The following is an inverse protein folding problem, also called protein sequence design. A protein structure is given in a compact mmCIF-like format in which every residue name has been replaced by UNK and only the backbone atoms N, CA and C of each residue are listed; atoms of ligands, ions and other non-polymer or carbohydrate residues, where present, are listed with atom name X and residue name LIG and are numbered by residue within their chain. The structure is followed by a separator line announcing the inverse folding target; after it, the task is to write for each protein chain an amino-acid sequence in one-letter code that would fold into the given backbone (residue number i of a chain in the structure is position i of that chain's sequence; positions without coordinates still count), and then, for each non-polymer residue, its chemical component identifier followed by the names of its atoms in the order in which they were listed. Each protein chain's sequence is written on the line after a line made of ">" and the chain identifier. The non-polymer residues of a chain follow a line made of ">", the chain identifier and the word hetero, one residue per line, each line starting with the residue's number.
data_IF_149749176979
#
_entry.id   IF_149749176979
#
_cell.length_a   1.000
_cell.length_b   1.000
_cell.length_c   1.000
_cell.angle_alpha   90.00
_cell.angle_beta   90.00
_cell.angle_gamma   90.00
#
_symmetry.space_group_name_H-M   'P 1'
#
loop_
_entity.id
_entity.type
_entity.pdbx_description
1 polymer ?
#
# COMPACT_ATOMS: atom_id res chain seq x y z
N UNK A 1 4.08 15.70 19.64
CA UNK A 1 4.63 15.71 18.24
C UNK A 1 3.00 16.17 17.48
N UNK A 2 2.78 17.19 16.90
CA UNK A 2 1.68 17.38 16.26
C UNK A 2 1.55 16.44 15.23
N UNK A 3 0.33 15.94 15.09
CA UNK A 3 -0.09 15.07 14.16
C UNK A 3 -0.29 16.11 12.60
N UNK A 4 0.14 15.58 11.44
CA UNK A 4 -0.65 16.40 10.36
C UNK A 4 -1.91 16.12 10.20
N UNK A 5 -2.74 17.17 9.72
CA UNK A 5 -3.75 17.84 9.40
C UNK A 5 -3.46 17.26 7.71
N UNK A 6 -4.75 17.21 7.31
CA UNK A 6 -4.96 17.47 5.60
C UNK A 6 -6.52 17.95 5.63
N UNK A 7 -6.62 19.00 5.55
CA UNK A 7 -8.16 19.79 5.98
C UNK A 7 -9.42 19.95 4.84
N UNK A 8 -8.30 20.40 3.67
CA UNK A 8 -9.08 21.10 2.57
C UNK A 8 -9.21 20.05 1.39
N UNK A 9 -10.54 19.99 0.43
CA UNK A 9 -10.13 19.24 -0.71
C UNK A 9 -8.98 19.26 -1.87
N UNK A 10 -8.57 20.58 -1.82
CA UNK A 10 -7.15 21.32 -2.33
C UNK A 10 -5.78 20.77 -1.73
N UNK A 11 -5.61 19.88 -0.50
CA UNK A 11 -4.79 19.34 -0.04
C UNK A 11 -4.64 17.72 -0.26
N UNK A 12 -5.83 17.88 -0.60
CA UNK A 12 -6.21 15.99 -0.46
C UNK A 12 -5.84 15.71 -2.23
N UNK A 13 -6.36 16.60 -3.34
CA UNK A 13 -6.42 16.57 -4.79
C UNK A 13 -4.79 16.46 -4.45
N UNK A 14 -3.76 17.40 -4.18
CA UNK A 14 -2.38 17.39 -4.03
C UNK A 14 -1.59 16.55 -3.60
N UNK A 15 -2.54 15.83 -2.74
CA UNK A 15 -1.27 15.29 -1.81
C UNK A 15 -0.69 13.91 -2.75
N UNK A 16 0.50 12.90 -2.03
CA UNK A 16 1.29 12.36 -2.61
C UNK A 16 0.90 10.72 -1.65
N UNK A 17 -0.42 10.13 -2.25
CA UNK A 17 -0.60 8.79 -2.38
C UNK A 17 0.33 7.48 -2.42
N UNK A 18 0.97 6.99 -1.21
CA UNK A 18 1.91 5.82 -1.40
C UNK A 18 1.54 4.44 -0.68
N UNK A 19 1.82 3.41 -1.68
CA UNK A 19 1.19 2.47 -0.93
C UNK A 19 2.96 1.37 -1.00
N UNK A 20 3.30 0.73 -0.18
CA UNK A 20 4.80 0.07 -0.42
C UNK A 20 4.64 -1.23 -0.46
N UNK A 21 5.11 -2.47 -1.19
CA UNK A 21 4.86 -3.38 -1.58
C UNK A 21 6.05 -4.63 -1.29
N UNK A 22 5.77 -6.00 -1.06
CA UNK A 22 6.97 -7.00 -0.88
C UNK A 22 6.62 -8.19 0.13
N UNK A 23 7.66 -8.78 0.15
CA UNK A 23 6.75 -9.98 0.88
C UNK A 23 6.51 -10.46 2.20
N UNK A 24 6.22 -9.07 2.60
CA UNK A 24 5.85 -8.66 3.72
C UNK A 24 6.74 -9.65 4.97
N UNK A 25 6.15 -9.39 6.29
CA UNK A 25 6.42 -9.84 7.30
C UNK A 25 7.11 -11.33 7.38
N UNK A 26 8.13 -11.52 7.32
CA UNK A 26 8.64 -13.18 8.30
C UNK A 26 8.59 -13.41 9.12
N UNK A 27 7.36 -14.78 9.42
CA UNK A 27 6.96 -15.76 9.78
C UNK A 27 8.14 -16.34 10.93
N UNK A 28 9.70 -16.28 10.90
CA UNK A 28 10.49 -16.80 11.23
C UNK A 28 11.38 -15.87 11.81
N UNK A 29 11.42 -14.84 11.25
CA UNK A 29 12.18 -13.78 12.18
C UNK A 29 11.22 -12.49 12.82
N UNK A 30 10.16 -12.73 12.34
CA UNK A 30 9.11 -11.42 12.77
C UNK A 30 9.58 -9.94 11.95
N UNK A 31 10.47 -10.00 11.42
CA UNK A 31 10.94 -8.22 10.53
C UNK A 31 10.30 -8.60 9.19
N UNK A 32 10.18 -7.15 8.83
CA UNK A 32 9.20 -7.17 7.48
C UNK A 32 10.79 -6.59 6.73
N UNK A 33 10.89 -7.41 5.51
CA UNK A 33 11.69 -7.21 4.77
C UNK A 33 11.61 -5.71 3.89
N UNK A 34 12.46 -5.26 3.70
CA UNK A 34 12.59 -3.48 2.82
C UNK A 34 11.34 -4.06 1.54
N UNK A 35 10.38 -3.21 1.34
CA UNK A 35 9.32 -3.04 0.55
C UNK A 35 10.80 -3.13 -1.27
N UNK A 36 10.02 -3.63 -2.22
CA UNK A 36 10.60 -3.80 -3.26
C UNK A 36 10.04 -2.81 -4.52
N UNK A 37 8.46 -2.86 -4.32
CA UNK A 37 7.89 -1.53 -4.81
C UNK A 37 6.97 -0.82 -4.28
N UNK A 38 6.70 0.19 -5.29
CA UNK A 38 6.16 1.62 -4.42
C UNK A 38 5.02 2.17 -5.72
N UNK A 39 3.74 1.90 -5.45
CA UNK A 39 3.02 2.89 -6.07
C UNK A 39 2.74 3.96 -5.51
N UNK A 40 2.56 4.95 -6.27
CA UNK A 40 2.61 6.65 -6.15
C UNK A 40 1.99 6.98 -7.11
N UNK A 41 0.75 8.05 -6.31
CA UNK A 41 -0.76 8.57 -7.11
C UNK A 41 -0.43 10.34 -6.83
N UNK A 42 -0.47 10.85 -7.97
CA UNK A 42 0.01 12.30 -7.93
C UNK A 42 -0.64 12.67 -8.85
N UNK A 43 -1.64 13.62 -8.80
CA UNK A 43 -2.46 14.18 -9.50
C UNK A 43 -3.05 13.72 -10.25
N UNK A 44 -3.87 11.86 -9.30
CA UNK A 44 -4.09 11.23 -10.45
C UNK A 44 -3.63 10.61 -11.56
N UNK A 45 -2.55 11.03 -11.06
CA UNK A 45 -1.29 10.39 -11.98
C UNK A 45 -0.73 8.73 -11.72
N UNK A 46 -1.27 7.41 -11.29
CA UNK A 46 -0.33 6.53 -10.39
C UNK A 46 0.99 6.12 -11.67
N UNK A 47 1.96 6.34 -10.61
CA UNK A 47 3.18 5.34 -10.92
C UNK A 47 3.37 4.57 -9.90
N UNK A 48 4.63 3.15 -10.60
CA UNK A 48 4.96 1.77 -10.40
C UNK A 48 6.45 2.23 -10.20
N UNK A 49 7.27 2.24 -8.87
CA UNK A 49 8.66 2.43 -9.47
C UNK A 49 9.43 1.01 -8.44
N UNK A 50 9.96 0.12 -9.05
CA UNK A 50 11.02 -0.89 -8.58
C UNK A 50 12.15 -0.40 -7.80
N UNK A 51 11.86 -1.18 -6.58
CA UNK A 51 12.72 -0.20 -4.90
C UNK A 51 14.37 -1.07 -5.29
N UNK A 52 14.89 -0.99 -4.83
CA UNK A 52 16.30 -1.71 -3.81
C UNK A 52 17.53 -1.66 -4.79
N UNK A 53 18.65 -1.63 -4.32
CA UNK A 53 20.01 -2.34 -5.08
C UNK A 53 20.35 -3.59 -5.05
N UNK A 54 19.31 -4.44 -6.11
CA UNK A 54 19.41 -5.20 -6.72
C UNK A 54 19.10 -5.62 -7.93
N UNK A 55 19.68 -6.53 -8.56
CA UNK A 55 19.05 -6.80 -10.12
C UNK A 55 17.78 -7.03 -10.04
N UNK A 56 17.09 -6.86 -9.32
CA UNK A 56 15.32 -6.95 -9.71
C UNK A 56 15.36 -6.03 -10.07
N UNK A 57 15.78 -4.60 -9.08
CA UNK A 57 15.35 -3.37 -9.87
C UNK A 57 15.68 -2.73 -11.12
N UNK A 58 17.26 -3.07 -11.40
CA UNK A 58 17.46 -2.64 -12.39
C UNK A 58 16.91 -3.97 -14.20
N UNK A 59 16.81 -4.85 -13.54
CA UNK A 59 15.88 -5.81 -14.11
C UNK A 59 14.34 -5.43 -14.73
N UNK A 60 13.54 -4.49 -13.85
CA UNK A 60 12.09 -3.94 -14.30
C UNK A 60 12.13 -2.49 -14.55
N UNK A 61 12.91 -1.93 -14.75
CA UNK A 61 13.93 -0.28 -15.18
C UNK A 61 12.60 -0.36 -16.36
N UNK A 62 12.54 -1.59 -17.41
CA UNK A 62 11.65 -1.42 -18.72
C UNK A 62 10.70 -2.24 -18.89
N UNK A 63 10.65 -3.09 -17.35
CA UNK A 63 8.94 -3.27 -17.72
C UNK A 63 8.23 -2.41 -17.97
N UNK A 64 6.63 -3.12 -18.55
CA UNK A 64 5.61 -2.35 -18.89
C UNK A 64 5.06 -1.90 -17.70
N UNK A 65 4.45 -0.25 -18.07
CA UNK A 65 4.32 0.38 -16.56
C UNK A 65 5.04 0.82 -15.72
N UNK A 66 6.33 0.41 -15.29
CA UNK A 66 7.32 0.67 -14.25
C UNK A 66 7.70 1.72 -15.22
N UNK A 67 7.69 2.95 -14.01
CA UNK A 67 8.04 4.29 -13.64
C UNK A 67 9.55 4.68 -13.89
N UNK A 68 10.55 3.38 -13.84
CA UNK A 68 11.79 3.46 -12.85
C UNK A 68 12.02 1.97 -11.82
N UNK A 69 13.40 2.58 -11.77
CA UNK A 69 14.24 1.85 -11.18
C UNK A 69 14.88 2.95 -9.68
N UNK A 70 14.86 2.87 -8.70
CA UNK A 70 15.66 3.46 -7.71
C UNK A 70 15.85 2.63 -6.48
N UNK A 71 16.94 2.92 -5.90
CA UNK A 71 17.34 2.82 -4.49
C UNK A 71 16.11 3.48 -3.72
N UNK A 72 16.20 2.46 -2.50
CA UNK A 72 14.97 2.59 -1.27
C UNK A 72 15.59 3.85 -0.72
N UNK A 73 16.78 4.62 -0.22
CA UNK A 73 16.73 5.76 0.00
C UNK A 73 16.87 7.16 -0.73
N UNK A 74 17.11 6.59 -1.67
CA UNK A 74 16.63 7.42 -3.03
C UNK A 74 15.31 7.61 -3.71
N UNK A 75 14.48 6.94 -3.51
CA UNK A 75 13.41 7.34 -3.62
C UNK A 75 12.69 8.30 -2.62
N UNK A 76 12.77 7.71 -0.94
CA UNK A 76 12.57 7.77 0.03
C UNK A 76 12.98 9.72 0.08
N UNK A 77 14.22 9.94 -0.11
CA UNK A 77 14.46 11.60 0.13
C UNK A 77 14.01 12.00 -1.02
N UNK A 78 14.38 11.66 -2.44
CA UNK A 78 13.27 12.53 -3.63
C UNK A 78 11.47 12.97 -3.50
N UNK A 79 11.04 11.70 -2.72
CA UNK A 79 9.12 12.04 -2.41
C UNK A 79 9.01 13.26 -1.40
N UNK A 80 10.16 13.13 -0.08
CA UNK A 80 9.96 13.54 0.98
C UNK A 80 10.58 15.20 -0.17
N UNK A 81 11.33 15.50 -0.74
CA UNK A 81 12.17 17.02 -1.60
C UNK A 81 10.78 16.91 -1.67
N UNK A 82 10.19 16.43 -2.42
CA UNK A 82 9.02 16.90 -3.65
C UNK A 82 8.00 17.04 -2.58
N UNK A 83 7.56 16.39 -1.50
CA UNK A 83 6.63 16.81 -0.79
C UNK A 83 6.74 18.07 0.20
N UNK A 84 8.15 18.58 0.44
CA UNK A 84 8.30 19.56 0.93
C UNK A 84 8.19 21.32 -0.45
N UNK A 85 8.71 20.61 -1.28
CA UNK A 85 9.11 21.75 -2.58
C UNK A 85 7.59 22.20 -3.02
N UNK A 86 6.77 21.14 -3.18
CA UNK A 86 5.53 21.37 -3.67
C UNK A 86 4.27 21.64 -2.56
N UNK A 87 4.55 21.68 -0.88
CA UNK A 87 3.67 21.85 0.14
C UNK A 87 2.92 20.87 -0.39
N UNK A 88 2.86 19.42 0.04
CA UNK A 88 2.04 18.10 -0.59
C UNK A 88 2.13 17.53 0.70
N UNK A 89 0.95 16.81 1.32
CA UNK A 89 0.93 15.42 2.32
C UNK A 89 1.41 14.70 1.37
N UNK A 90 2.38 13.18 2.36
CA UNK A 90 2.54 11.86 1.70
C UNK A 90 1.10 11.12 2.74
N UNK A 91 0.69 10.82 1.88
CA UNK A 91 -0.54 9.61 2.35
C UNK A 91 -0.63 8.63 2.44
N UNK A 92 -0.75 7.57 3.58
CA UNK A 92 -0.61 6.21 3.38
C UNK A 92 -1.74 6.02 4.66
N UNK A 93 -2.37 4.70 4.66
CA UNK A 93 -3.02 3.75 5.39
C UNK A 93 -2.49 2.98 6.44
N UNK A 94 -0.84 2.90 6.68
CA UNK A 94 -0.39 1.25 7.50
C UNK A 94 0.64 2.54 7.84
N UNK A 95 0.96 2.08 9.56
CA UNK A 95 1.99 2.25 10.16
C UNK A 95 3.57 2.14 9.39
N UNK A 96 3.44 0.66 8.43
CA UNK A 96 4.45 0.02 7.96
C UNK A 96 5.35 1.73 6.57
N UNK A 97 4.24 2.52 6.41
CA UNK A 97 5.19 3.56 5.46
C UNK A 97 5.24 4.51 6.40
N UNK A 98 5.59 5.15 7.87
CA UNK A 98 5.88 5.81 8.37
C UNK A 98 7.33 4.92 8.99
N UNK A 99 6.99 3.88 9.17
CA UNK A 99 8.42 3.27 9.64
C UNK A 99 8.94 3.32 8.46
N UNK A 100 9.06 2.72 7.36
CA UNK A 100 9.56 2.63 6.39
C UNK A 100 10.96 3.99 6.19
N UNK A 101 9.89 5.26 6.37
CA UNK A 101 10.89 6.63 6.12
C UNK A 101 11.29 6.73 7.24
N UNK A 102 11.34 6.44 8.39
CA UNK A 102 12.11 6.56 9.66
C UNK A 102 13.34 6.20 9.96
N UNK A 103 12.98 4.57 9.50
CA UNK A 103 14.19 3.58 9.06
C UNK A 103 15.21 4.11 8.65
N UNK A 104 14.86 4.28 7.36
CA UNK A 104 15.68 5.31 6.26
C UNK A 104 16.61 6.33 6.64
N UNK A 105 15.83 7.76 7.82
CA UNK A 105 16.59 8.53 8.13
C UNK A 105 15.82 9.70 7.40
N UNK A 106 14.26 9.63 7.16
CA UNK A 106 13.33 10.65 6.23
C UNK A 106 11.93 10.44 7.38
N UNK A 107 12.43 10.54 8.61
CA UNK A 107 10.85 10.78 9.30
C UNK A 107 9.85 11.58 8.41
N UNK A 108 8.70 11.25 8.57
CA UNK A 108 7.61 12.16 7.64
C UNK A 108 7.00 13.44 8.42
N UNK A 109 7.26 13.21 9.75
CA UNK A 109 6.79 14.38 10.76
C UNK A 109 5.61 14.97 10.33
N UNK A 110 5.67 16.45 9.71
CA UNK A 110 4.12 16.91 9.65
C UNK A 110 3.89 16.86 7.84
N UNK A 111 4.35 15.78 7.09
CA UNK A 111 4.47 15.63 5.56
C UNK A 111 3.41 14.60 5.95
N UNK A 112 3.83 13.65 6.70
CA UNK A 112 2.88 12.45 6.58
C UNK A 112 1.14 12.27 7.14
N UNK A 113 0.38 11.26 6.61
CA UNK A 113 -0.89 11.48 7.23
C UNK A 113 -1.42 9.84 6.97
N UNK A 114 -1.97 9.94 8.17
CA UNK A 114 -2.31 8.28 8.41
C UNK A 114 -3.80 8.35 7.95
N UNK A 115 -4.45 7.70 6.92
CA UNK A 115 -5.90 7.99 6.26
C UNK A 115 -6.46 6.79 7.87
N UNK A 116 -6.01 6.04 8.38
CA UNK A 116 -6.67 4.61 8.85
C UNK A 116 -7.05 5.27 10.45
N UNK A 117 -6.62 5.91 11.06
CA UNK A 117 -7.34 6.00 11.80
C UNK A 117 -8.51 6.94 12.15
N UNK A 118 -8.89 8.00 11.12
CA UNK A 118 -9.92 8.61 10.94
C UNK A 118 -11.11 7.61 10.38
N UNK A 119 -11.00 6.65 9.11
CA UNK A 119 -11.91 6.08 8.40
C UNK A 119 -11.81 5.02 9.57
N UNK A 120 -10.95 4.21 10.42
CA UNK A 120 -11.57 2.88 11.46
C UNK A 120 -13.08 4.02 12.53
N UNK A 121 -12.43 5.29 12.84
CA UNK A 121 -13.26 5.98 13.66
C UNK A 121 -14.95 6.35 12.52
N UNK A 122 -14.99 6.73 11.55
CA UNK A 122 -15.97 6.36 10.92
C UNK A 122 -16.92 5.39 10.46
N UNK A 123 -15.67 4.26 10.22
CA UNK A 123 -16.63 2.99 9.88
C UNK A 123 -16.33 2.00 10.99
N UNK A 124 -16.85 2.08 11.94
CA UNK A 124 -16.66 1.37 13.07
C UNK A 124 -17.31 -0.31 13.12
N UNK A 125 -18.24 -0.12 12.55
CA UNK A 125 -18.47 -1.02 12.36
C UNK A 125 -18.14 -2.43 11.14
N UNK A 126 -17.65 -1.65 10.13
CA UNK A 126 -16.65 -2.57 9.20
C UNK A 126 -15.47 -2.68 9.90
N UNK A 127 -14.91 -1.76 10.69
CA UNK A 127 -13.59 -1.92 11.55
C UNK A 127 -14.03 -2.89 12.49
N UNK A 128 -14.94 -3.16 13.15
CA UNK A 128 -15.53 -4.43 14.14
C UNK A 128 -15.39 -5.75 13.67
N UNK A 129 -15.97 -5.65 12.75
CA UNK A 129 -16.17 -7.19 11.56
C UNK A 129 -15.01 -7.64 11.17
N UNK A 130 -14.54 -6.46 10.92
CA UNK A 130 -12.81 -7.11 9.86
C UNK A 130 -11.89 -7.66 11.98
N UNK A 131 -12.10 -7.15 12.33
CA UNK A 131 -11.17 -7.21 13.58
C UNK A 131 -11.49 -8.60 14.07
N UNK A 132 -13.24 -8.82 14.15
CA UNK A 132 -13.88 -10.30 14.61
C UNK A 132 -13.46 -11.75 14.01
N UNK A 133 -13.36 -10.84 12.58
CA UNK A 133 -13.07 -12.17 11.75
C UNK A 133 -11.23 -12.46 11.78
N UNK A 134 -10.73 -11.36 11.45
CA UNK A 134 -9.14 -11.01 12.20
C UNK A 134 -8.70 -12.48 13.24
N UNK A 135 -9.85 -12.14 14.73
CA UNK A 135 -9.81 -13.02 15.84
C UNK A 135 -9.82 -14.17 15.87
N UNK A 136 -10.91 -14.58 14.98
CA UNK A 136 -11.19 -16.30 14.19
C UNK A 136 -10.24 -16.77 13.76
N UNK A 137 -9.78 -16.33 12.79
CA UNK A 137 -8.53 -17.26 12.02
C UNK A 137 -7.47 -17.50 13.24
N UNK A 138 -7.33 -16.82 14.45
CA UNK A 138 -6.37 -17.79 15.78
C UNK A 138 -7.10 -18.43 16.34
N UNK A 139 -8.51 -18.72 16.28
CA UNK A 139 -9.09 -19.59 17.38
C UNK A 139 -8.88 -21.12 16.77
N UNK A 140 -8.81 -21.75 17.56
CA UNK A 140 -8.29 -23.51 17.28
C UNK A 140 -9.58 -24.28 16.92
N UNK A 141 -11.08 -23.31 17.48
CA UNK A 141 -11.78 -24.32 17.43
C UNK A 141 -12.65 -24.05 16.68
N UNK A 142 -12.68 -22.77 15.54
CA UNK A 142 -13.81 -22.33 14.61
C UNK A 142 -13.21 -23.45 13.44
N UNK A 143 -14.27 -23.96 12.45
CA UNK A 143 -14.25 -24.96 11.45
C UNK A 143 -13.69 -24.48 10.46
N UNK A 144 -13.16 -25.72 9.38
CA UNK A 144 -12.45 -24.80 8.17
C UNK A 144 -12.85 -24.06 7.34
N UNK A 145 -14.60 -24.23 7.29
CA UNK A 145 -15.04 -23.59 6.24
C UNK A 145 -15.35 -22.04 6.66
N UNK A 146 -15.48 -22.01 8.12
CA UNK A 146 -15.73 -20.34 8.69
C UNK A 146 -14.41 -19.77 8.72
N UNK A 147 -13.13 -20.73 8.79
CA UNK A 147 -11.75 -20.62 8.83
C UNK A 147 -11.84 -20.16 7.46
N UNK A 148 -12.01 -20.18 6.40
CA UNK A 148 -12.15 -19.73 5.04
C UNK A 148 -12.49 -18.56 4.66
N UNK A 149 -13.68 -18.64 5.08
CA UNK A 149 -14.70 -17.62 5.22
C UNK A 149 -13.99 -16.38 5.66
N UNK A 150 -13.15 -16.23 6.61
CA UNK A 150 -12.68 -14.96 7.79
C UNK A 150 -11.14 -15.48 7.09
N UNK A 151 -10.36 -15.97 6.06
CA UNK A 151 -9.35 -15.79 5.41
C UNK A 151 -9.71 -14.88 4.06
N UNK A 152 -10.46 -14.88 3.50
CA UNK A 152 -11.48 -14.47 2.42
C UNK A 152 -11.63 -13.04 3.07
N UNK A 153 -11.95 -12.29 4.06
CA UNK A 153 -12.16 -11.20 4.19
C UNK A 153 -11.08 -10.24 4.63
N UNK A 154 -10.38 -10.91 5.32
CA UNK A 154 -9.35 -10.82 6.37
C UNK A 154 -8.04 -10.89 5.09
N UNK A 155 -7.77 -10.95 3.99
CA UNK A 155 -7.01 -11.13 2.75
C UNK A 155 -7.40 -10.06 1.91
N UNK A 156 -8.59 -9.72 1.93
CA UNK A 156 -8.55 -7.74 1.22
C UNK A 156 -8.00 -7.24 2.00
N UNK A 157 -7.90 -7.02 3.32
CA UNK A 157 -7.61 -5.44 3.82
C UNK A 157 -8.58 -4.69 4.49
N UNK A 158 -8.88 -4.54 5.17
CA UNK A 158 -9.37 -3.16 5.68
C UNK A 158 -9.61 -1.98 5.13
N UNK A 159 -8.99 -1.49 4.47
CA UNK A 159 -8.77 -0.86 3.03
C UNK A 159 -10.05 -0.81 1.95
N UNK A 160 -10.23 -2.19 1.76
CA UNK A 160 -10.64 -2.74 0.43
C UNK A 160 -12.26 -2.42 1.33
N UNK A 161 -12.85 -3.05 2.40
CA UNK A 161 -13.94 -3.11 2.69
C UNK A 161 -14.34 -1.88 3.07
N UNK A 162 -13.73 -1.20 3.72
CA UNK A 162 -14.21 0.54 3.81
C UNK A 162 -14.71 1.31 3.04
N UNK A 163 -13.66 0.71 1.52
CA UNK A 163 -13.31 2.00 0.58
C UNK A 163 -14.98 1.01 -0.76
N UNK A 164 -15.09 -0.06 -0.26
CA UNK A 164 -16.18 -1.07 -0.83
C UNK A 164 -17.80 -0.24 -0.40
N UNK A 165 -17.48 0.10 0.80
CA UNK A 165 -18.93 0.77 1.73
C UNK A 165 -18.70 1.57 1.06
N UNK A 166 -17.86 2.75 0.99
CA UNK A 166 -17.95 4.22 0.55
C UNK A 166 -18.26 3.98 -1.08
N UNK A 167 -18.39 3.14 -1.48
CA UNK A 167 -18.64 3.33 -3.50
C UNK A 167 -17.66 2.86 -3.99
N UNK A 168 -16.50 2.33 -3.70
CA UNK A 168 -15.25 2.99 -4.53
C UNK A 168 -15.55 0.86 -5.37
N UNK A 169 -15.50 1.06 -6.19
CA UNK A 169 -15.71 -0.14 -7.48
C UNK A 169 -13.99 -0.54 -7.50
N UNK A 170 -13.74 -1.83 -6.61
CA UNK A 170 -12.62 -2.71 -6.82
C UNK A 170 -12.90 -3.71 -8.40
N UNK A 171 -12.08 -4.34 -9.14
CA UNK A 171 -11.94 -5.03 -9.83
C UNK A 171 -12.95 -6.21 -9.29
N UNK A 172 -13.38 -7.23 -10.29
CA UNK A 172 -13.72 -8.66 -9.73
C UNK A 172 -12.87 -10.00 -9.30
N UNK A 173 -12.03 -9.73 -9.64
CA UNK A 173 -10.52 -10.44 -9.58
C UNK A 173 -9.47 -9.69 -8.06
N UNK A 174 -9.84 -8.40 -7.84
CA UNK A 174 -8.99 -7.88 -6.78
C UNK A 174 -8.19 -9.17 -5.54
N UNK A 175 -6.82 -9.28 -5.47
CA UNK A 175 -5.90 -9.95 -5.23
C UNK A 175 -5.87 -10.38 -3.75
N UNK A 176 -6.62 -10.33 -2.32
CA UNK A 176 -6.72 -10.22 -1.74
C UNK A 176 -5.18 -11.92 -0.89
N UNK A 177 -4.29 -10.93 -0.14
CA UNK A 177 -3.24 -11.87 0.39
C UNK A 177 -2.19 -12.83 -0.41
N UNK A 178 -2.04 -12.39 -1.58
CA UNK A 178 -1.29 -12.59 -2.61
C UNK A 178 0.62 -12.23 -3.07
N UNK A 179 -0.23 -10.71 -2.81
CA UNK A 179 0.93 -9.61 -2.92
C UNK A 179 2.57 -10.43 -2.58
N UNK A 180 2.64 -10.74 -1.22
CA UNK A 180 3.98 -11.27 -0.82
C UNK A 180 4.91 -12.54 -1.73
N UNK A 181 3.81 -13.15 -2.14
CA UNK A 181 3.89 -14.25 -2.93
C UNK A 181 4.30 -13.97 -4.42
N UNK A 182 3.16 -13.03 -5.00
CA UNK A 182 4.12 -12.37 -6.23
C UNK A 182 5.17 -11.88 -6.31
N UNK A 183 5.14 -10.81 -5.76
CA UNK A 183 6.46 -10.40 -5.28
C UNK A 183 8.00 -11.52 -5.11
N UNK A 184 7.59 -12.16 -4.55
CA UNK A 184 8.80 -13.50 -4.20
C UNK A 184 8.88 -14.23 -5.12
N UNK A 185 8.03 -14.35 -6.17
CA UNK A 185 8.11 -14.78 -7.54
C UNK A 185 9.02 -14.05 -8.43
N UNK A 186 8.71 -12.88 -8.80
CA UNK A 186 9.02 -12.10 -9.30
C UNK A 186 11.05 -11.69 -9.31
N UNK A 187 10.89 -11.81 -7.80
CA UNK A 187 12.43 -11.61 -7.32
C UNK A 187 13.13 -13.08 -7.58
N UNK A 188 12.90 -14.20 -7.29
CA UNK A 188 13.23 -15.18 -7.53
C UNK A 188 13.78 -15.53 -9.24
N UNK A 189 12.75 -15.11 -9.89
CA UNK A 189 13.00 -15.39 -11.40
C UNK A 189 14.36 -14.00 -11.52
N UNK A 190 13.99 -12.86 -11.16
CA UNK A 190 14.86 -12.21 -11.72
C UNK A 190 16.02 -11.89 -11.47
N UNK A 191 16.53 -12.32 -9.84
CA UNK A 191 18.07 -13.09 -9.50
C UNK A 191 18.73 -13.74 -10.17
N UNK A 192 17.72 -14.86 -11.21
CA UNK A 192 18.60 -15.81 -12.11
C UNK A 192 18.14 -15.48 -13.45
N UNK A 193 17.54 -14.47 -13.74
CA UNK A 193 17.22 -13.76 -15.07
C UNK A 193 17.57 -12.29 -14.76
N UNK A 194 18.12 -11.83 -16.07
CA UNK A 194 18.47 -10.28 -15.69
C UNK A 194 17.66 -8.94 -16.30
N UNK A 195 16.57 -9.89 -16.70
CA UNK A 195 15.83 -8.64 -18.02
C UNK A 195 14.16 -9.46 -17.56
N UNK A 196 13.05 -8.27 -17.59
CA UNK A 196 11.98 -8.62 -17.45
C UNK A 196 11.81 -9.63 -18.76
N UNK A 197 12.04 -9.44 -20.13
CA UNK A 197 11.75 -10.21 -20.84
C UNK A 197 11.61 -11.97 -20.82
N UNK A 198 12.67 -11.97 -20.07
CA UNK A 198 12.92 -13.28 -20.01
C UNK A 198 12.23 -13.93 -18.60
N UNK A 199 10.81 -13.35 -18.16
CA UNK A 199 9.93 -13.80 -17.09
C UNK A 199 9.09 -14.59 -18.19
N UNK A 200 8.65 -15.59 -17.65
CA UNK A 200 7.75 -16.44 -17.95
C UNK A 200 6.85 -15.56 -17.83
N UNK A 201 5.51 -16.19 -18.90
CA UNK A 201 4.25 -15.58 -18.53
C UNK A 201 3.60 -15.36 -17.26
N UNK A 202 3.68 -16.51 -16.68
CA UNK A 202 3.13 -16.88 -15.53
C UNK A 202 3.24 -15.53 -14.24
N UNK A 203 4.59 -14.96 -14.06
CA UNK A 203 5.15 -14.30 -13.21
C UNK A 203 5.13 -12.62 -14.18
N UNK A 204 5.13 -12.72 -15.35
CA UNK A 204 4.67 -11.66 -15.97
C UNK A 204 2.88 -11.21 -15.40
N UNK A 205 2.42 -12.14 -15.57
CA UNK A 205 0.79 -11.94 -14.69
C UNK A 205 1.07 -11.31 -13.37
N UNK A 206 1.44 -12.04 -12.42
CA UNK A 206 1.93 -12.01 -11.51
C UNK A 206 2.17 -10.43 -11.14
N UNK A 207 3.23 -9.99 -11.70
CA UNK A 207 3.92 -8.29 -12.15
C UNK A 207 2.30 -7.53 -12.44
N UNK A 208 1.54 -7.97 -13.26
CA UNK A 208 0.81 -6.68 -14.01
C UNK A 208 -0.16 -6.65 -12.54
N UNK A 209 -0.55 -8.23 -11.68
CA UNK A 209 -1.55 -8.29 -11.16
C UNK A 209 -1.20 -7.46 -9.61
N UNK A 210 0.55 -7.29 -9.37
CA UNK A 210 1.12 -6.40 -8.39
C UNK A 210 0.73 -4.80 -8.57
N UNK A 211 0.80 -4.88 -9.79
CA UNK A 211 0.67 -3.38 -10.05
C UNK A 211 -0.63 -2.88 -10.05
N UNK A 212 -1.52 -3.85 -10.21
CA UNK A 212 -3.00 -3.01 -10.45
C UNK A 212 -3.73 -3.57 -9.25
N UNK A 213 -3.33 -4.32 -7.99
CA UNK A 213 -3.44 -4.01 -6.70
C UNK A 213 -3.21 -2.84 -6.23
N UNK A 214 -1.72 -2.72 -6.33
CA UNK A 214 -1.25 -1.14 -5.50
C UNK A 214 -1.43 -0.07 -5.94
N UNK A 215 -2.46 -0.34 -7.21
CA UNK A 215 -2.43 0.96 -8.13
C UNK A 215 -4.17 1.25 -7.66
N UNK A 216 -5.17 -0.04 -7.29
CA UNK A 216 -6.30 -0.08 -6.68
C UNK A 216 -6.16 0.71 -5.10
N UNK A 217 -5.28 -0.07 -4.36
CA UNK A 217 -5.00 0.37 -3.15
C UNK A 217 -4.76 2.37 -2.44
N UNK A 218 -3.94 2.75 -3.82
CA UNK A 218 -3.59 4.29 -3.75
C UNK A 218 -4.72 5.03 -4.43
N UNK A 219 -5.70 4.72 -5.46
CA UNK A 219 -6.90 5.14 -5.41
C UNK A 219 -7.77 4.83 -4.54
N UNK A 220 -8.25 3.54 -3.84
CA UNK A 220 -8.84 3.49 -2.88
C UNK A 220 -8.78 4.60 -1.85
N UNK A 221 -7.42 4.50 -1.33
CA UNK A 221 -6.63 5.48 -0.20
C UNK A 221 -7.59 7.08 -0.45
N UNK A 222 -7.30 7.35 -1.84
CA UNK A 222 -7.86 8.78 -2.18
C UNK A 222 -9.27 8.83 -2.32
N UNK A 223 -10.06 8.01 -2.63
CA UNK A 223 -11.39 7.88 -2.12
C UNK A 223 -11.65 7.97 -1.00
N UNK A 224 -11.36 7.10 -0.26
CA UNK A 224 -11.88 6.53 0.95
C UNK A 224 -11.39 8.24 1.98
N UNK A 225 -10.19 8.72 1.59
CA UNK A 225 -9.58 10.27 2.58
C UNK A 225 -10.92 11.25 2.04
N UNK A 226 -10.84 11.70 0.48
CA UNK A 226 -12.24 12.46 0.04
C UNK A 226 -13.43 12.46 0.59
N UNK A 227 -14.44 10.97 0.89
CA UNK A 227 -15.37 10.81 1.56
C UNK A 227 -15.30 10.89 2.78
N UNK A 228 -14.40 11.35 3.46
CA UNK A 228 -13.65 11.83 4.87
C UNK A 228 -14.05 13.27 5.23
N UNK A 229 -13.30 13.96 4.05
CA UNK A 229 -13.58 15.10 3.81
C UNK A 229 -14.89 15.54 3.64
N UNK A 230 -15.82 15.36 2.55
CA UNK A 230 -16.99 15.34 2.45
C UNK A 230 -18.03 15.37 3.19
N UNK A 231 -17.88 14.49 4.95
CA UNK A 231 -18.45 14.12 5.50
C UNK A 231 -17.85 15.13 7.02
N UNK A 232 -17.17 16.06 7.04
CA UNK A 232 -16.41 16.85 7.87
C UNK A 232 -15.75 16.39 9.10
N UNK A 233 -15.01 15.13 8.63
CA UNK A 233 -14.80 13.81 9.61
C UNK A 233 -13.22 13.76 9.89
N UNK A 234 -12.44 15.19 8.96
CA UNK A 234 -10.66 15.16 8.97
C UNK A 234 -10.73 15.97 10.49
N UNK A 235 -11.12 15.19 11.51
CA UNK A 235 -9.95 15.80 12.29
C UNK A 235 -8.64 15.85 12.12
N UNK A 236 -8.38 17.13 12.55
CA UNK A 236 -7.40 17.22 13.42
C UNK A 236 -6.73 16.44 14.36
N UNK A 237 -5.67 15.68 14.25
CA UNK A 237 -5.31 14.98 15.22
C UNK A 237 -5.42 15.54 16.66
N UNK A 238 -6.21 14.78 17.64
CA UNK A 238 -5.73 15.61 18.69
C UNK A 238 -4.40 14.65 19.39
#
# INVERSE_FOLDING_TARGET
>A
MAMASISTPGQIERAIYIDFEGRGRSQKTHTAPDPRFVGVLVDGIFTFTALGDCPVAEALRHAPRCAGAATLPHFLEAITRRAHRESRKIVYWSIREPTVFSDFGFPLGELGFDVKPSAQKEWKTVHAMFQEKRKSLKDPSISKTRKNEARRIVDLGLLYHIASETGFHFPPAYPGGKVGKWSGAIEKMLVTRDYYCALTATVKSHYTRLLHHNQNDVLAMQHVLHVLSTRGQILSGK
#
